data_IF_096185987126
#
_entry.id   IF_096185987126
#
_cell.length_a   1.000
_cell.length_b   1.000
_cell.length_c   1.000
_cell.angle_alpha   90.00
_cell.angle_beta   90.00
_cell.angle_gamma   90.00
#
_symmetry.space_group_name_H-M   'P 1'
#
loop_
_entity.id
_entity.type
_entity.pdbx_description
1 polymer ?
#
# COMPACT_ATOMS: atom_id res chain seq x y z
N UNK A 1 -24.65 1.06 6.71
CA UNK A 1 -24.28 0.98 7.65
C UNK A 1 -22.65 1.35 7.35
N UNK A 2 -22.35 2.36 8.95
CA UNK A 2 -21.21 2.61 8.66
C UNK A 2 -19.80 1.57 8.65
N UNK A 3 -18.74 1.14 7.81
CA UNK A 3 -17.59 0.23 7.61
C UNK A 3 -17.52 -0.21 9.00
N UNK A 4 -16.85 -1.57 9.35
CA UNK A 4 -17.05 -2.20 10.39
C UNK A 4 -15.29 -1.75 10.64
N UNK A 5 -14.70 -1.10 11.96
CA UNK A 5 -13.81 -0.69 12.20
C UNK A 5 -13.06 -1.11 13.38
N UNK A 6 -12.06 -2.46 13.28
CA UNK A 6 -10.91 -3.13 14.41
C UNK A 6 -9.36 -2.90 14.43
N UNK A 7 -9.05 -2.50 16.11
CA UNK A 7 -7.51 -3.13 16.37
C UNK A 7 -7.08 -4.08 16.06
N UNK A 8 -6.11 -4.19 15.52
CA UNK A 8 -5.21 -5.59 15.04
C UNK A 8 -4.46 -5.27 15.25
N UNK A 9 -4.00 -6.51 16.53
CA UNK A 9 -2.41 -6.22 17.16
C UNK A 9 -1.38 -7.27 16.35
N UNK A 10 -0.32 -7.32 16.24
CA UNK A 10 0.39 -7.95 15.57
C UNK A 10 1.91 -8.18 16.33
N UNK A 11 1.76 -9.35 16.87
CA UNK A 11 2.64 -10.11 17.80
C UNK A 11 3.76 -10.89 17.04
N UNK A 12 5.21 -10.50 16.88
CA UNK A 12 6.09 -11.20 15.86
C UNK A 12 7.02 -11.97 16.92
N UNK A 13 7.12 -13.06 16.63
CA UNK A 13 8.46 -13.99 17.81
C UNK A 13 8.20 -13.50 19.27
N UNK A 14 7.01 -13.40 19.45
CA UNK A 14 6.26 -13.53 20.89
C UNK A 14 6.24 -11.94 21.63
N UNK A 15 6.76 -10.90 20.93
CA UNK A 15 6.79 -9.35 21.17
C UNK A 15 6.22 -8.54 20.02
N UNK A 16 5.29 -7.44 20.60
CA UNK A 16 3.90 -6.67 20.41
C UNK A 16 5.43 -6.16 19.07
N UNK A 17 4.49 -5.94 17.92
CA UNK A 17 5.47 -5.46 16.85
C UNK A 17 4.29 -3.88 16.88
N UNK A 18 3.23 -4.22 16.33
CA UNK A 18 1.91 -2.63 16.29
C UNK A 18 0.60 -3.42 16.33
N UNK A 19 0.21 -2.07 16.64
CA UNK A 19 -1.01 -2.61 16.40
C UNK A 19 -2.15 -1.27 15.46
N UNK A 20 -2.91 -1.73 14.61
CA UNK A 20 -3.34 -1.20 13.39
C UNK A 20 -4.98 -1.23 13.25
N UNK A 21 -5.20 0.10 13.36
CA UNK A 21 -6.80 0.22 13.28
C UNK A 21 -7.08 0.06 11.64
N UNK A 22 -7.99 -1.13 11.51
CA UNK A 22 -8.13 -1.17 10.28
C UNK A 22 -9.55 -2.43 10.00
N UNK A 23 -10.05 -2.21 8.20
CA UNK A 23 -11.45 -2.91 8.97
C UNK A 23 -11.08 -4.68 8.60
N UNK A 24 -11.92 -5.58 9.23
CA UNK A 24 -11.34 -6.67 9.85
C UNK A 24 -12.19 -7.57 8.88
N UNK A 25 -11.01 -7.86 7.58
CA UNK A 25 -11.12 -8.67 6.91
C UNK A 25 -9.80 -8.99 6.13
N UNK A 26 -9.44 -10.25 5.70
CA UNK A 26 -8.19 -10.72 5.39
C UNK A 26 -6.95 -9.97 6.17
N UNK A 27 -7.34 -10.12 7.28
CA UNK A 27 -6.11 -9.66 8.08
C UNK A 27 -4.87 -10.08 8.24
N UNK A 28 -4.62 -11.71 7.48
CA UNK A 28 -3.36 -12.54 7.50
C UNK A 28 -2.51 -11.44 6.68
N UNK A 29 -3.49 -11.06 5.56
CA UNK A 29 -2.77 -10.48 4.04
C UNK A 29 -2.41 -8.99 4.46
N UNK A 30 -3.28 -8.16 5.52
CA UNK A 30 -2.66 -6.99 5.99
C UNK A 30 -1.15 -7.22 7.06
N UNK A 31 -1.14 -7.95 7.90
CA UNK A 31 -0.19 -8.87 8.53
C UNK A 31 1.32 -8.62 7.66
N UNK A 32 1.26 -9.95 6.76
CA UNK A 32 2.03 -10.03 5.97
C UNK A 32 2.58 -9.23 5.01
N UNK A 33 1.75 -8.12 4.59
CA UNK A 33 1.65 -6.62 3.97
C UNK A 33 2.86 -5.76 4.60
N UNK A 34 2.45 -5.38 5.81
CA UNK A 34 2.46 -4.53 7.09
C UNK A 34 4.39 -5.35 7.04
N UNK A 35 4.65 -6.49 7.22
CA UNK A 35 5.66 -6.82 7.45
C UNK A 35 6.98 -6.63 6.49
N UNK A 36 6.14 -7.01 5.06
CA UNK A 36 6.87 -6.71 3.73
C UNK A 36 7.21 -5.15 3.61
N UNK A 37 6.15 -4.00 3.62
CA UNK A 37 6.52 -2.84 3.81
C UNK A 37 7.18 -2.07 5.10
N UNK A 38 7.27 -2.79 5.82
CA UNK A 38 8.71 -2.88 6.89
C UNK A 38 9.88 -3.47 6.81
N UNK A 39 9.92 -3.96 5.36
CA UNK A 39 11.66 -4.63 5.31
C UNK A 39 12.06 -5.70 6.16
N UNK A 40 10.48 -6.29 6.71
CA UNK A 40 10.87 -7.59 7.57
C UNK A 40 11.15 -8.83 7.19
N UNK A 41 10.47 -8.41 6.20
CA UNK A 41 10.04 -9.94 5.02
C UNK A 41 10.28 -9.39 3.98
N UNK A 42 10.79 -10.17 2.78
CA UNK A 42 10.73 -10.03 1.31
C UNK A 42 10.15 -11.09 0.56
N UNK A 43 9.50 -12.24 1.22
CA UNK A 43 9.24 -13.50 0.38
C UNK A 43 8.24 -14.12 1.61
N UNK A 44 6.92 -15.08 1.09
CA UNK A 44 6.08 -15.50 2.31
C UNK A 44 7.03 -16.42 2.87
N UNK A 45 8.01 -17.27 2.18
CA UNK A 45 8.89 -17.77 3.04
C UNK A 45 9.42 -17.56 3.91
N UNK A 46 9.86 -16.22 4.59
CA UNK A 46 10.41 -15.69 5.52
C UNK A 46 9.09 -15.60 6.75
N UNK A 47 8.24 -16.31 6.31
CA UNK A 47 6.85 -15.96 7.71
C UNK A 47 7.01 -17.86 7.62
N UNK A 48 7.21 -18.96 9.21
CA UNK A 48 7.11 -19.88 9.35
C UNK A 48 5.93 -19.99 9.40
N UNK A 49 5.09 -19.39 10.77
CA UNK A 49 3.74 -19.84 10.74
C UNK A 49 2.72 -18.56 11.42
N UNK A 50 1.66 -18.09 11.00
CA UNK A 50 1.08 -17.13 10.93
C UNK A 50 -0.75 -17.43 11.77
N UNK A 51 -0.63 -16.74 13.09
CA UNK A 51 -2.48 -17.11 13.31
C UNK A 51 -3.04 -16.44 14.10
N UNK A 52 -4.33 -16.25 13.75
CA UNK A 52 -5.12 -15.47 13.68
C UNK A 52 -5.87 -15.76 15.08
N UNK A 53 -5.44 -15.35 16.88
CA UNK A 53 -6.13 -15.18 17.86
C UNK A 53 -7.32 -14.05 18.16
N UNK A 54 -7.61 -14.09 19.66
CA UNK A 54 -8.42 -13.66 20.36
C UNK A 54 -9.91 -13.04 19.27
N UNK A 55 -10.47 -13.31 18.82
CA UNK A 55 -11.96 -13.17 17.87
C UNK A 55 -11.30 -12.39 16.61
N UNK A 56 -10.16 -12.76 15.53
CA UNK A 56 -9.45 -11.68 14.76
C UNK A 56 -8.79 -10.34 15.47
N UNK A 57 -8.82 -10.15 16.58
CA UNK A 57 -7.24 -9.16 16.90
C UNK A 57 -6.52 -9.21 17.13
N UNK A 58 -5.92 -10.38 16.55
CA UNK A 58 -4.44 -10.54 17.49
C UNK A 58 -4.01 -11.41 16.03
N UNK A 59 -2.85 -11.38 15.38
CA UNK A 59 -2.34 -11.40 14.33
C UNK A 59 -0.86 -12.49 15.32
N UNK A 60 -0.44 -13.62 15.43
CA UNK A 60 0.83 -14.23 16.34
C UNK A 60 1.64 -14.72 14.93
N UNK A 61 2.95 -13.80 14.14
CA UNK A 61 3.53 -14.42 13.71
C UNK A 61 5.00 -14.91 13.88
N UNK A 62 5.33 -15.78 13.09
CA UNK A 62 7.09 -16.27 13.79
C UNK A 62 7.64 -16.40 12.27
N UNK A 63 8.78 -15.60 12.19
CA UNK A 63 9.54 -15.66 11.58
C UNK A 63 10.89 -16.57 11.69
N UNK A 64 10.75 -16.64 9.88
CA UNK A 64 12.34 -17.51 9.40
C UNK A 64 13.75 -16.90 9.66
N UNK A 65 14.90 -17.61 9.67
CA UNK A 65 15.73 -17.34 10.16
C UNK A 65 16.40 -16.41 8.72
N UNK A 66 15.69 -16.14 7.22
CA UNK A 66 16.22 -15.34 6.62
C UNK A 66 15.14 -14.33 6.72
N UNK A 67 14.64 -13.93 7.65
CA UNK A 67 13.70 -12.90 7.88
C UNK A 67 14.69 -11.45 8.42
N UNK A 68 14.26 -10.46 8.28
CA UNK A 68 15.02 -9.26 8.79
C UNK A 68 14.86 -9.35 10.90
N UNK A 69 16.18 -8.54 11.56
CA UNK A 69 15.67 -8.27 12.83
C UNK A 69 14.18 -7.21 12.99
N UNK A 70 13.97 -7.79 13.90
CA UNK A 70 12.59 -7.12 13.98
C UNK A 70 12.55 -5.80 15.04
N UNK A 71 12.47 -4.51 14.27
CA UNK A 71 12.64 -3.17 15.31
C UNK A 71 11.93 -3.04 16.04
N UNK A 72 12.14 -4.18 17.47
CA UNK A 72 11.52 -3.89 18.64
C UNK A 72 11.57 -2.24 19.65
N UNK A 73 12.68 -2.22 19.08
CA UNK A 73 13.38 -0.78 19.68
C UNK A 73 13.44 0.56 18.88
N UNK A 74 12.56 0.43 18.02
CA UNK A 74 12.87 1.65 16.85
C UNK A 74 11.93 2.71 17.23
N UNK A 75 11.59 3.65 17.61
CA UNK A 75 11.01 4.76 17.84
C UNK A 75 9.40 4.81 16.76
N UNK A 76 8.64 4.06 16.81
CA UNK A 76 7.85 4.03 15.91
C UNK A 76 6.97 5.87 15.46
N UNK A 77 6.91 5.47 13.59
CA UNK A 77 6.87 7.03 13.80
C UNK A 77 4.61 7.00 13.05
N UNK A 78 4.33 8.04 14.15
CA UNK A 78 3.12 8.04 13.84
C UNK A 78 2.72 9.01 12.86
N UNK A 79 2.09 8.71 12.05
CA UNK A 79 1.65 9.57 10.63
C UNK A 79 0.34 10.29 10.79
N UNK A 80 0.30 11.98 9.79
CA UNK A 80 -1.20 12.95 10.60
C UNK A 80 -2.51 12.06 9.71
N UNK A 81 -2.57 10.71 9.43
CA UNK A 81 -3.50 10.37 8.36
C UNK A 81 -4.52 10.05 9.55
N UNK A 82 -5.64 10.40 9.05
CA UNK A 82 -6.97 10.04 9.96
C UNK A 82 -6.89 8.62 10.82
N UNK A 83 -6.43 7.60 10.29
CA UNK A 83 -5.88 6.29 11.10
C UNK A 83 -4.62 6.03 11.65
N UNK A 84 -3.62 7.04 12.01
CA UNK A 84 -2.53 7.18 12.77
C UNK A 84 -1.50 5.59 12.07
N UNK A 85 -1.25 6.11 10.81
CA UNK A 85 -0.35 4.96 9.85
C UNK A 85 1.04 4.91 10.95
N UNK A 86 1.52 3.76 11.13
CA UNK A 86 2.94 3.31 11.52
C UNK A 86 3.74 2.85 10.77
N UNK A 87 4.54 3.72 10.80
CA UNK A 87 6.18 3.14 9.37
C UNK A 87 7.34 3.37 10.83
N UNK A 88 8.28 2.76 10.76
CA UNK A 88 9.72 2.81 11.16
C UNK A 88 10.80 3.66 10.80
N UNK A 89 10.54 4.26 9.17
CA UNK A 89 11.30 4.98 8.63
C UNK A 89 10.58 5.38 7.02
N UNK A 90 11.30 6.82 7.04
CA UNK A 90 10.48 7.47 6.22
C UNK A 90 11.41 7.14 4.61
N UNK A 91 12.73 6.58 4.70
CA UNK A 91 13.64 6.07 3.80
C UNK A 91 13.37 5.66 2.74
N UNK A 92 13.56 6.07 1.41
CA UNK A 92 12.35 5.34 0.27
C UNK A 92 13.50 5.03 -0.38
N UNK A 93 13.44 3.68 -1.32
CA UNK A 93 14.13 2.44 -2.53
C UNK A 93 14.09 2.87 -3.35
N UNK A 94 15.60 3.56 -4.24
CA UNK A 94 15.05 3.56 -5.73
C UNK A 94 14.68 2.65 -6.56
N UNK A 95 13.41 3.01 -7.09
CA UNK A 95 12.51 1.58 -7.98
C UNK A 95 13.54 2.19 -9.16
N UNK A 96 14.03 0.87 -9.99
CA UNK A 96 14.81 0.70 -11.01
C UNK A 96 13.86 0.05 -11.69
N UNK A 97 13.35 0.59 -13.22
CA UNK A 97 12.38 0.31 -14.12
C UNK A 97 11.12 0.49 -14.12
N UNK A 98 10.29 -0.74 -14.89
CA UNK A 98 8.82 -0.62 -14.88
C UNK A 98 7.98 0.03 -15.95
N UNK A 99 6.84 -0.20 -15.59
CA UNK A 99 5.94 -0.14 -17.27
C UNK A 99 6.01 1.43 -17.27
N UNK A 100 5.48 1.84 -18.61
CA UNK A 100 5.90 3.36 -19.22
C UNK A 100 4.00 3.13 -19.45
N UNK A 101 3.21 3.82 -18.96
CA UNK A 101 1.61 4.19 -19.55
C UNK A 101 1.78 5.14 -20.48
N UNK A 102 0.65 5.41 -20.63
CA UNK A 102 -0.01 6.90 -21.40
C UNK A 102 -1.01 7.28 -20.39
N UNK A 103 -1.09 8.50 -20.13
CA UNK A 103 -1.97 9.72 -19.36
C UNK A 103 -3.31 8.77 -19.54
N UNK A 104 -3.93 8.60 -20.65
CA UNK A 104 -5.34 8.20 -20.96
C UNK A 104 -5.55 7.08 -20.18
N UNK A 105 -4.43 5.95 -19.81
CA UNK A 105 -4.71 4.77 -19.39
C UNK A 105 -4.86 4.64 -17.84
N UNK A 106 -4.11 5.75 -17.51
CA UNK A 106 -4.00 5.76 -15.74
C UNK A 106 -5.95 6.29 -15.54
N UNK A 107 -6.26 7.10 -16.60
CA UNK A 107 -7.51 7.65 -16.13
C UNK A 107 -8.79 6.51 -16.54
N UNK A 108 -8.46 5.41 -17.54
CA UNK A 108 -9.66 4.36 -17.51
C UNK A 108 -9.23 3.31 -16.24
N UNK A 109 -8.27 2.96 -16.17
CA UNK A 109 -7.68 2.69 -14.89
C UNK A 109 -8.36 2.95 -13.51
N UNK A 110 -8.17 4.61 -13.62
CA UNK A 110 -9.13 5.08 -12.17
C UNK A 110 -10.50 4.88 -12.52
N UNK A 111 -11.44 5.21 -13.51
CA UNK A 111 -12.87 4.77 -13.80
C UNK A 111 -13.01 3.41 -13.40
N UNK A 112 -12.11 1.96 -13.81
CA UNK A 112 -12.07 0.62 -13.23
C UNK A 112 -12.33 0.44 -11.67
N UNK A 113 -11.18 1.17 -11.22
CA UNK A 113 -10.83 1.24 -9.36
C UNK A 113 -12.45 1.97 -8.79
N UNK A 114 -12.68 2.94 -9.40
CA UNK A 114 -14.42 3.35 -9.06
C UNK A 114 -15.31 2.96 -9.44
N UNK A 115 -15.41 2.00 -10.24
CA UNK A 115 -16.14 0.98 -10.77
C UNK A 115 -16.32 -0.02 -10.04
N UNK A 116 -15.19 -0.73 -9.82
CA UNK A 116 -15.21 -2.13 -8.82
C UNK A 116 -15.65 -1.73 -6.81
N UNK A 117 -15.22 -0.63 -6.99
CA UNK A 117 -15.20 -0.19 -5.25
C UNK A 117 -16.36 -0.43 -5.10
N UNK A 118 -16.81 -1.68 -4.27
CA UNK A 118 -18.61 -1.61 -4.14
C UNK A 118 -18.66 -1.14 -2.66
N UNK A 119 -18.20 -1.36 -1.81
CA UNK A 119 -17.44 -0.73 -0.31
C UNK A 119 -17.78 0.63 -0.31
N UNK A 120 -16.45 1.09 -0.78
CA UNK A 120 -16.59 2.79 -1.34
C UNK A 120 -17.93 3.25 -1.80
N UNK A 121 -18.72 2.87 -2.82
CA UNK A 121 -19.88 2.94 -3.10
C UNK A 121 -21.17 3.05 -2.12
N UNK A 122 -20.83 2.30 -1.06
CA UNK A 122 -21.74 1.28 -0.17
C UNK A 122 -22.09 2.56 0.94
N UNK A 123 -20.89 2.88 1.50
CA UNK A 123 -20.78 3.68 2.71
C UNK A 123 -19.60 4.65 2.68
N UNK A 124 -19.28 4.98 1.66
CA UNK A 124 -18.38 5.88 1.46
C UNK A 124 -16.81 6.46 2.38
N UNK A 125 -16.69 5.34 3.52
CA UNK A 125 -16.38 5.40 4.28
C UNK A 125 -14.65 4.68 4.84
N UNK A 126 -14.35 3.75 3.58
CA UNK A 126 -13.55 2.75 3.23
C UNK A 126 -12.57 3.80 1.76
N UNK A 127 -11.19 3.80 1.88
CA UNK A 127 -10.19 3.77 1.15
C UNK A 127 -10.59 2.59 0.11
N UNK A 128 -9.80 3.16 -1.78
CA UNK A 128 -9.61 1.47 -2.22
C UNK A 128 -8.29 2.05 -3.28
N UNK A 129 -7.48 0.91 -2.90
CA UNK A 129 -6.73 1.23 -3.82
C UNK A 129 -6.48 -0.17 -5.42
N UNK A 130 -5.62 -0.15 -6.03
CA UNK A 130 -5.54 -1.70 -6.85
C UNK A 130 -3.75 -1.42 -7.48
N UNK A 131 -3.34 -2.21 -7.60
CA UNK A 131 -2.64 -2.64 -8.37
C UNK A 131 -2.77 -3.44 -10.20
N UNK A 132 -1.96 -2.29 -10.99
CA UNK A 132 -2.23 -2.50 -12.63
C UNK A 132 -1.12 -2.71 -12.82
N UNK A 133 -0.83 -3.93 -13.74
CA UNK A 133 0.12 -4.41 -14.46
C UNK A 133 -0.49 -3.95 -15.87
N UNK A 134 0.70 -4.73 -16.79
CA UNK A 134 0.32 -4.51 -18.47
C UNK A 134 -0.59 -4.75 -19.18
N UNK A 135 -0.93 -5.72 -18.02
CA UNK A 135 -2.63 -6.68 -18.48
C UNK A 135 -3.69 -6.02 -17.75
N UNK A 136 -3.39 -4.83 -17.42
CA UNK A 136 -4.53 -3.99 -16.63
C UNK A 136 -4.30 -4.69 -15.09
N UNK A 137 -5.75 -4.88 -14.56
CA UNK A 137 -6.71 -4.76 -13.12
C UNK A 137 -5.93 -5.93 -12.69
N UNK A 138 -4.87 -6.40 -11.46
CA UNK A 138 -4.46 -7.51 -10.53
C UNK A 138 -4.97 -7.93 -9.55
N UNK A 139 -4.71 -6.92 -8.82
CA UNK A 139 -5.38 -7.04 -7.26
C UNK A 139 -6.13 -5.49 -6.84
N UNK A 140 -6.87 -5.59 -5.80
CA UNK A 140 -7.77 -4.75 -5.32
C UNK A 140 -7.88 -4.79 -4.10
N UNK A 141 -8.01 -3.70 -3.24
CA UNK A 141 -8.25 -3.92 -1.87
C UNK A 141 -9.41 -2.59 -1.21
N UNK A 142 -9.81 -2.67 -0.41
CA UNK A 142 -10.25 -1.57 0.45
C UNK A 142 -10.23 -2.07 2.14
N UNK A 143 -9.70 -0.65 2.52
CA UNK A 143 -9.41 -0.51 3.95
C UNK A 143 -10.28 0.93 4.40
N UNK A 144 -10.42 1.10 5.67
CA UNK A 144 -11.02 2.61 6.37
C UNK A 144 -9.55 3.54 6.60
N UNK A 145 -8.51 2.71 6.44
CA UNK A 145 -7.06 3.24 6.39
C UNK A 145 -6.83 3.27 4.88
N UNK A 146 -5.98 4.56 4.33
CA UNK A 146 -5.53 4.47 2.81
C UNK A 146 -4.47 3.85 3.26
N UNK A 147 -3.74 3.84 4.09
CA UNK A 147 -2.07 3.26 4.41
C UNK A 147 -2.10 1.42 4.40
N UNK A 148 -3.06 1.32 5.06
CA UNK A 148 -3.71 -0.28 5.26
C UNK A 148 -4.00 -0.61 3.73
N UNK A 149 -4.41 0.15 2.99
CA UNK A 149 -4.74 -0.59 1.28
C UNK A 149 -3.63 -0.72 1.26
N UNK A 150 -2.26 -0.29 0.70
CA UNK A 150 -0.68 -0.27 0.33
C UNK A 150 -0.09 -2.08 0.90
N UNK A 151 -0.02 -1.81 2.57
CA UNK A 151 0.30 -3.00 3.23
C UNK A 151 -1.07 -4.24 2.71
N UNK A 152 -1.83 -4.43 2.55
CA UNK A 152 -2.97 -5.25 1.50
C UNK A 152 -2.60 -5.22 0.60
N UNK A 153 -2.45 -4.47 -0.65
CA UNK A 153 -1.92 -4.81 -1.88
C UNK A 153 -0.47 -5.76 -1.49
N UNK A 154 0.22 -5.40 -0.60
CA UNK A 154 2.16 -6.14 -0.64
C UNK A 154 1.90 -7.63 0.11
N UNK A 155 0.26 -7.68 0.89
CA UNK A 155 0.52 -8.89 1.38
C UNK A 155 -0.75 -9.88 0.14
N UNK A 156 -1.42 -9.26 -0.22
CA UNK A 156 -1.94 -10.36 -1.21
C UNK A 156 -1.19 -10.61 -2.43
N UNK A 157 -0.54 -9.46 -2.81
CA UNK A 157 1.11 -10.16 -3.76
C UNK A 157 1.41 -11.00 -3.37
N UNK A 158 1.92 -10.81 -2.29
CA UNK A 158 3.13 -12.29 -1.72
C UNK A 158 2.29 -13.25 -1.26
N UNK A 159 0.69 -13.55 -1.41
CA UNK A 159 -0.22 -14.59 -0.87
C UNK A 159 -0.63 -15.09 -2.65
N UNK A 160 -0.55 -14.55 -3.95
CA UNK A 160 -1.02 -14.65 -4.75
C UNK A 160 0.14 -14.81 -5.83
N UNK A 161 1.35 -14.77 -5.48
CA UNK A 161 2.77 -14.78 -6.46
C UNK A 161 2.50 -13.52 -7.54
N UNK A 162 2.20 -12.87 -7.30
CA UNK A 162 2.17 -11.56 -8.24
C UNK A 162 3.16 -10.52 -7.91
N UNK A 163 3.98 -9.87 -8.85
CA UNK A 163 5.17 -9.27 -8.59
C UNK A 163 4.64 -7.57 -8.40
N UNK A 164 4.65 -7.12 -7.73
CA UNK A 164 4.67 -5.36 -7.64
C UNK A 164 5.66 -4.27 -8.21
N UNK A 165 6.92 -5.03 -8.58
CA UNK A 165 7.78 -4.27 -8.76
C UNK A 165 7.42 -3.36 -10.65
N UNK A 166 7.57 -2.58 -10.66
CA UNK A 166 7.64 -1.60 -11.74
C UNK A 166 5.89 -1.33 -12.31
N UNK A 167 4.78 -1.93 -11.38
CA UNK A 167 3.69 -1.93 -11.53
C UNK A 167 3.32 -0.16 -11.18
N UNK A 168 1.81 -0.42 -11.42
CA UNK A 168 1.32 1.01 -10.75
C UNK A 168 0.54 0.57 -9.86
N UNK A 169 0.26 1.62 -8.80
CA UNK A 169 -1.22 1.89 -8.00
C UNK A 169 -1.74 2.45 -7.96
N UNK A 170 -2.96 2.79 -8.30
CA UNK A 170 -3.96 3.71 -7.91
C UNK A 170 -4.83 3.64 -6.94
N UNK A 171 -5.33 5.27 -6.27
CA UNK A 171 -6.00 5.05 -4.37
C UNK A 171 -6.58 6.07 -4.86
N UNK A 172 -8.08 5.85 -4.09
CA UNK A 172 -9.22 6.68 -4.22
C UNK A 172 -9.12 7.85 -3.26
N UNK A 173 -7.57 7.43 -1.96
CA UNK A 173 -7.18 8.56 -1.10
C UNK A 173 -5.70 9.27 -1.64
N UNK A 174 -5.22 10.10 -0.56
CA UNK A 174 -4.57 11.23 -0.90
C UNK A 174 -3.31 10.66 -0.80
N UNK A 175 -1.98 10.93 -1.61
CA UNK A 175 -0.74 10.29 -1.91
C UNK A 175 -0.03 11.30 -0.88
N UNK A 176 0.05 10.24 0.61
CA UNK A 176 0.75 10.87 1.45
C UNK A 176 2.28 10.30 1.13
N UNK A 177 3.57 10.78 2.42
CA UNK A 177 4.78 10.29 2.36
C UNK A 177 4.57 9.10 2.18
N UNK A 178 3.93 8.71 3.56
CA UNK A 178 3.65 7.46 3.88
C UNK A 178 3.27 6.55 2.95
N UNK A 179 2.90 6.43 2.19
CA UNK A 179 1.88 5.99 0.67
C UNK A 179 3.15 5.94 0.09
N UNK A 180 4.09 6.84 -0.84
CA UNK A 180 5.00 6.82 -1.22
C UNK A 180 6.69 5.77 -0.90
N UNK A 181 6.38 6.17 0.26
CA UNK A 181 7.98 4.99 1.40
C UNK A 181 7.21 3.36 1.14
N UNK A 182 5.74 3.24 1.37
CA UNK A 182 5.17 1.64 1.21
C UNK A 182 5.25 1.65 -0.29
N UNK A 183 5.02 2.17 -1.45
CA UNK A 183 5.33 1.89 -3.09
C UNK A 183 6.84 1.58 -3.12
N UNK A 184 7.71 2.49 -2.13
CA UNK A 184 8.99 2.65 -3.13
C UNK A 184 9.72 1.28 -2.86
N UNK A 185 9.20 0.73 -0.91
CA UNK A 185 9.73 -0.71 -0.56
C UNK A 185 9.04 -2.14 -1.44
N UNK A 186 7.89 -1.66 -2.59
CA UNK A 186 7.37 -3.16 -2.77
C UNK A 186 8.00 -2.60 -4.33
N UNK A 187 8.23 -2.14 -4.78
CA UNK A 187 9.31 -1.60 -6.18
C UNK A 187 8.00 -0.66 -7.25
N UNK A 188 6.73 -0.11 -6.26
CA UNK A 188 5.86 0.38 -7.43
C UNK A 188 6.90 1.25 -8.56
N UNK A 189 5.94 1.90 -9.28
CA UNK A 189 6.96 2.89 -10.31
C UNK A 189 6.14 4.04 -10.09
N UNK A 190 4.78 3.92 -10.42
CA UNK A 190 3.71 4.74 -10.64
C UNK A 190 2.84 4.57 -9.26
N UNK A 191 2.75 6.21 -8.66
CA UNK A 191 1.60 6.19 -7.68
C UNK A 191 0.77 7.38 -8.54
N UNK A 192 -0.57 7.04 -8.23
CA UNK A 192 -1.52 8.21 -8.93
C UNK A 192 -2.61 7.79 -8.09
N UNK A 193 -3.70 8.81 -8.33
CA UNK A 193 -4.91 9.49 -7.61
C UNK A 193 -5.57 10.25 -7.44
N UNK A 194 -6.98 9.54 -7.41
CA UNK A 194 -8.16 10.95 -7.56
C UNK A 194 -7.95 12.16 -6.66
N UNK A 195 -7.37 12.24 -6.04
CA UNK A 195 -6.85 13.34 -4.91
C UNK A 195 -5.72 13.67 -5.21
N UNK A 196 -5.40 15.06 -4.26
CA UNK A 196 -3.93 15.43 -4.34
C UNK A 196 -2.66 14.60 -3.65
N UNK A 197 -1.45 14.36 -3.93
CA UNK A 197 -0.14 14.37 -3.19
C UNK A 197 -0.15 15.80 -2.28
N UNK A 198 0.74 15.13 -1.59
CA UNK A 198 1.46 15.92 -0.65
C UNK A 198 3.03 16.69 -1.08
N UNK A 199 3.25 17.61 -0.28
CA UNK A 199 4.48 18.39 -0.81
C UNK A 199 5.81 16.90 -0.89
N UNK A 200 6.04 16.86 0.64
CA UNK A 200 6.99 15.50 0.95
C UNK A 200 6.58 14.61 0.13
N UNK A 201 5.53 14.14 -0.07
CA UNK A 201 4.96 12.65 -1.01
C UNK A 201 6.01 13.15 -2.08
N UNK A 202 6.05 13.97 -3.05
CA UNK A 202 6.35 14.55 -4.30
C UNK A 202 7.90 14.07 -4.26
N UNK A 203 8.57 15.18 -2.91
CA UNK A 203 9.85 14.85 -2.65
C UNK A 203 10.19 13.61 -2.60
N UNK A 204 9.96 12.92 -1.64
CA UNK A 204 10.18 11.48 -1.42
C UNK A 204 9.81 10.35 -3.07
N UNK A 205 9.21 10.81 -4.03
CA UNK A 205 8.72 10.52 -5.27
C UNK A 205 9.63 10.76 -6.14
N UNK A 206 10.55 11.91 -5.75
CA UNK A 206 11.65 11.83 -6.91
C UNK A 206 13.12 11.21 -6.62
N UNK A 207 13.10 10.93 -5.61
CA UNK A 207 14.61 10.33 -4.65
C UNK A 207 13.75 8.83 -4.99
N UNK A 208 12.70 8.42 -5.04
CA UNK A 208 12.07 7.13 -5.11
C UNK A 208 12.22 6.84 -6.81
N UNK A 209 12.25 7.53 -7.48
CA UNK A 209 12.26 7.23 -8.58
C UNK A 209 11.00 6.64 -9.02
N UNK A 210 9.81 7.39 -8.47
CA UNK A 210 8.65 6.99 -8.83
C UNK A 210 7.29 7.78 -9.32
N UNK A 211 7.17 8.01 -10.55
CA UNK A 211 5.49 8.51 -11.17
C UNK A 211 4.87 9.09 -9.95
N UNK A 212 4.51 10.02 -10.24
CA UNK A 212 3.16 10.76 -9.25
C UNK A 212 1.90 11.58 -10.21
N UNK A 213 0.75 11.02 -9.67
CA UNK A 213 -0.46 11.75 -10.92
C UNK A 213 -1.62 11.63 -9.83
N UNK A 214 -1.98 12.59 -9.42
CA UNK A 214 -3.40 13.31 -8.68
C UNK A 214 -4.24 13.83 -9.60
N UNK A 215 -5.37 14.13 -8.69
CA UNK A 215 -6.41 14.51 -9.62
C UNK A 215 -6.92 13.26 -10.67
N UNK A 216 -6.54 12.26 -11.04
CA UNK A 216 -6.80 11.61 -11.93
C UNK A 216 -8.14 11.70 -12.09
N UNK A 217 -8.92 11.71 -13.47
CA UNK A 217 -10.60 11.95 -13.76
C UNK A 217 -11.01 11.17 -15.11
N UNK A 218 -11.81 11.08 -15.32
CA UNK A 218 -11.88 10.54 -16.51
C UNK A 218 -11.52 11.20 -17.87
N UNK A 219 -11.30 12.65 -18.02
CA UNK A 219 -10.85 13.79 -18.55
C UNK A 219 -9.67 14.34 -17.99
N UNK A 220 -8.55 14.58 -17.56
CA UNK A 220 -8.13 15.15 -16.69
C UNK A 220 -7.43 14.16 -15.63
N UNK A 221 -5.68 14.55 -15.67
CA UNK A 221 -5.05 13.89 -14.56
C UNK A 221 -4.26 15.77 -14.37
N UNK A 222 -2.90 15.34 -13.24
CA UNK A 222 -2.27 16.13 -13.06
C UNK A 222 -0.72 15.54 -12.89
N UNK A 223 0.33 15.95 -13.37
CA UNK A 223 1.74 15.05 -13.37
C UNK A 223 2.49 15.96 -12.01
N UNK A 224 2.89 15.16 -11.17
CA UNK A 224 3.71 15.86 -10.13
C UNK A 224 5.04 15.21 -10.08
N UNK A 225 5.34 14.34 -10.47
CA UNK A 225 6.60 13.34 -11.32
C UNK A 225 6.55 12.68 -11.68
N UNK A 226 7.12 12.83 -13.16
CA UNK A 226 6.79 11.73 -14.36
C UNK A 226 7.70 10.52 -13.78
N UNK A 227 8.85 10.73 -13.70
CA UNK A 227 10.68 9.27 -13.83
C UNK A 227 10.53 8.37 -14.99
N UNK A 228 10.02 9.27 -15.69
CA UNK A 228 10.12 8.51 -16.80
C UNK A 228 8.99 7.67 -17.60
N UNK A 229 7.93 7.22 -16.47
CA UNK A 229 6.95 6.53 -16.71
C UNK A 229 5.76 6.80 -17.47
N UNK A 230 5.74 8.40 -17.48
CA UNK A 230 4.43 8.55 -18.28
C UNK A 230 4.88 9.18 -20.10
N UNK A 231 4.18 8.33 -20.78
CA UNK A 231 4.49 8.50 -22.61
C UNK A 231 4.04 10.06 -22.69
N UNK A 232 4.57 11.05 -22.42
CA UNK A 232 3.75 12.19 -22.63
C UNK A 232 3.72 12.34 -24.45
N UNK A 233 2.69 12.56 -25.05
CA UNK A 233 2.85 12.98 -26.45
C UNK A 233 3.12 14.53 -26.69
#
# INVERSE_FOLDING_TARGET
MPPPERAITLIVDGEELATVACSPHRVLALALGFLRVEDIIQTADDVLLMEVCDEETVVKIRLAPTARKVPHDRKRILTSGCGRGVTFSLDVVPVAGGMTVRPEQLMQWMETLLDKAEGYKEHGGTHTAALFGENGLELMVEDIGRHNTIDRIAGEALLADVPTAGKAILTSGRISSEMVVKCSRIGVGIAASRTSPTELAVSLAQEANIAVCGYVRRDQLRVYHDAGRLALS
#
